data_IF_249454377065
#
_entry.id   IF_249454377065
#
_cell.length_a   1.000
_cell.length_b   1.000
_cell.length_c   1.000
_cell.angle_alpha   90.00
_cell.angle_beta   90.00
_cell.angle_gamma   90.00
#
_symmetry.space_group_name_H-M   'P 1'
#
loop_
_entity.id
_entity.type
_entity.pdbx_description
1 polymer ?
#
# COMPACT_ATOMS: atom_id res chain seq x y z
N UNK A 1 -4.50 26.56 -5.44
CA UNK A 1 -3.59 26.29 -6.82
C UNK A 1 -3.87 25.03 -6.58
N UNK A 2 -3.77 23.93 -8.06
CA UNK A 2 -3.42 22.57 -8.19
C UNK A 2 -2.75 21.74 -7.04
N UNK A 3 -1.44 23.25 -7.01
CA UNK A 3 -0.16 22.85 -6.05
C UNK A 3 -1.02 22.41 -4.55
N UNK A 4 -1.67 23.07 -4.45
CA UNK A 4 -1.76 23.06 -2.71
C UNK A 4 -2.82 22.24 -2.63
N UNK A 5 -3.71 21.61 -3.46
CA UNK A 5 -4.40 20.22 -3.29
C UNK A 5 -3.48 18.86 -3.77
N UNK A 6 -2.34 19.00 -4.27
CA UNK A 6 -1.53 17.82 -4.21
C UNK A 6 -0.73 17.86 -3.11
N UNK A 7 -0.26 19.10 -2.60
CA UNK A 7 0.55 19.36 -1.00
C UNK A 7 -0.85 18.93 -0.10
N UNK A 8 -1.98 19.29 0.20
CA UNK A 8 -3.11 18.23 0.97
C UNK A 8 -2.87 16.57 0.99
N UNK A 9 -2.37 16.25 -0.70
CA UNK A 9 -3.15 15.03 -0.79
C UNK A 9 -1.32 13.84 -0.59
N UNK A 10 -0.10 14.48 -0.17
CA UNK A 10 0.79 14.35 0.67
C UNK A 10 0.83 14.37 1.83
N UNK A 11 -0.43 13.68 2.04
CA UNK A 11 -1.03 13.13 3.31
C UNK A 11 0.07 12.24 3.92
N UNK A 12 1.00 11.99 4.19
CA UNK A 12 2.36 10.88 4.01
C UNK A 12 1.72 10.05 5.00
N UNK A 13 0.55 9.35 4.76
CA UNK A 13 0.35 7.97 6.00
C UNK A 13 1.67 7.00 5.82
N UNK A 14 2.70 7.97 6.64
CA UNK A 14 4.25 6.71 6.87
C UNK A 14 3.32 5.53 7.45
N UNK A 15 3.40 4.55 6.79
CA UNK A 15 3.61 3.01 7.04
C UNK A 15 5.47 2.82 7.52
N UNK A 16 4.97 2.86 8.12
CA UNK A 16 6.57 2.93 9.21
C UNK A 16 7.19 1.77 8.97
N UNK A 17 7.91 1.38 7.66
CA UNK A 17 8.63 0.13 7.40
C UNK A 17 10.33 1.09 7.12
N UNK A 18 11.22 -0.50 7.98
CA UNK A 18 12.69 0.21 7.83
C UNK A 18 13.63 1.13 8.50
N UNK A 19 14.94 1.71 8.21
CA UNK A 19 15.69 2.74 9.31
C UNK A 19 14.57 3.95 9.46
N UNK A 20 14.15 4.50 10.35
CA UNK A 20 14.11 5.52 10.88
C UNK A 20 14.66 6.90 11.07
N UNK A 21 13.80 7.83 9.89
CA UNK A 21 15.22 8.77 9.49
C UNK A 21 15.46 9.20 8.63
N UNK A 22 16.00 7.75 8.17
CA UNK A 22 17.20 7.90 7.33
C UNK A 22 17.00 8.48 5.82
N UNK A 23 16.15 8.84 5.19
CA UNK A 23 14.99 9.97 3.93
C UNK A 23 16.27 11.12 5.09
N UNK A 24 15.79 11.86 5.97
CA UNK A 24 16.09 12.89 6.50
C UNK A 24 17.53 13.11 6.29
N UNK A 25 18.58 11.89 6.87
CA UNK A 25 19.78 12.08 6.97
C UNK A 25 19.94 12.02 5.49
N UNK A 26 19.92 11.34 4.34
CA UNK A 26 20.42 11.35 3.34
C UNK A 26 20.08 12.25 1.95
N UNK A 27 18.96 13.17 2.69
CA UNK A 27 18.46 14.08 1.88
C UNK A 27 19.22 15.20 1.37
N UNK A 28 20.58 15.35 1.80
CA UNK A 28 21.58 16.45 1.03
C UNK A 28 22.04 15.47 0.09
N UNK A 29 22.31 14.12 -0.37
CA UNK A 29 22.27 13.53 -1.60
C UNK A 29 21.70 12.96 -2.31
N UNK A 30 20.40 13.11 -1.85
CA UNK A 30 18.75 12.43 -3.03
C UNK A 30 18.82 12.98 -3.90
N UNK A 31 18.88 12.60 -5.12
CA UNK A 31 18.31 13.17 -6.16
C UNK A 31 16.72 13.23 -6.15
N UNK A 32 16.36 14.64 -5.17
CA UNK A 32 14.72 14.80 -5.27
C UNK A 32 13.69 14.93 -6.13
N UNK A 33 13.70 14.11 -7.39
CA UNK A 33 12.79 14.23 -8.49
C UNK A 33 13.74 13.36 -9.95
N UNK A 34 13.45 11.92 -10.00
CA UNK A 34 13.20 11.24 -10.72
C UNK A 34 11.62 11.04 -11.13
N UNK A 35 11.79 11.82 -12.62
CA UNK A 35 10.90 10.81 -12.99
C UNK A 35 10.25 10.24 -13.58
N UNK A 36 9.23 8.99 -13.11
CA UNK A 36 9.58 7.92 -14.71
C UNK A 36 8.58 8.15 -15.89
N UNK A 37 9.80 8.56 -16.60
CA UNK A 37 9.50 9.19 -17.98
C UNK A 37 10.43 8.07 -19.30
N UNK A 38 10.03 8.14 -20.33
CA UNK A 38 10.04 7.36 -21.52
C UNK A 38 12.13 6.78 -21.42
N UNK A 39 13.11 7.96 -20.46
CA UNK A 39 14.24 7.77 -20.74
C UNK A 39 14.56 6.26 -19.57
N UNK A 40 13.98 5.90 -19.28
CA UNK A 40 13.53 4.30 -18.80
C UNK A 40 12.89 3.67 -19.98
N UNK A 41 12.63 3.67 -21.21
CA UNK A 41 12.61 2.91 -21.67
C UNK A 41 13.06 1.05 -22.12
N UNK A 42 12.43 0.44 -21.75
CA UNK A 42 13.49 -1.10 -22.19
C UNK A 42 14.01 -1.10 -21.12
N UNK A 43 14.00 -0.60 -20.06
CA UNK A 43 14.54 -1.06 -18.62
C UNK A 43 13.43 -1.98 -18.18
N UNK A 44 14.56 -2.63 -17.64
CA UNK A 44 14.07 -3.80 -16.17
C UNK A 44 13.66 -3.63 -14.78
N UNK A 45 12.67 -3.25 -13.87
CA UNK A 45 12.62 -2.78 -12.99
C UNK A 45 11.97 -3.48 -11.56
N UNK A 46 12.93 -4.23 -10.48
CA UNK A 46 12.14 -4.52 -9.60
C UNK A 46 11.36 -3.78 -8.62
N UNK A 47 9.85 -4.51 -8.74
CA UNK A 47 8.25 -3.36 -7.99
C UNK A 47 8.61 -4.12 -6.38
N UNK A 48 8.65 -3.55 -5.33
CA UNK A 48 8.53 -4.12 -4.11
C UNK A 48 6.29 -4.18 -4.23
N UNK A 49 5.70 -5.23 -4.02
CA UNK A 49 4.68 -5.63 -4.30
C UNK A 49 4.03 -5.00 -2.55
N UNK A 50 4.63 -5.36 -1.97
CA UNK A 50 4.02 -4.69 -0.22
C UNK A 50 3.86 -3.55 -0.11
N UNK A 51 4.52 -2.56 -0.74
CA UNK A 51 4.73 -1.33 -0.66
C UNK A 51 3.61 -0.96 -2.07
N UNK A 52 2.71 -1.09 -3.05
CA UNK A 52 2.05 -0.81 -3.38
C UNK A 52 0.50 -1.57 -3.01
N UNK A 53 0.56 -2.58 -2.47
CA UNK A 53 -0.64 -3.23 -1.84
C UNK A 53 -0.79 -2.28 -0.82
N UNK A 54 -0.48 -2.06 0.16
CA UNK A 54 -0.22 -1.36 1.45
C UNK A 54 -0.97 0.42 0.97
N UNK A 55 -0.30 0.48 0.01
CA UNK A 55 -0.96 1.99 -0.76
C UNK A 55 -1.98 2.07 -1.33
N UNK A 56 -2.60 0.79 -1.95
CA UNK A 56 -4.10 0.44 -2.35
C UNK A 56 -5.12 -0.02 -1.49
N UNK A 57 -4.42 -0.37 -0.49
CA UNK A 57 -5.61 -1.07 0.60
C UNK A 57 -6.01 0.26 1.57
N UNK A 58 -5.42 1.58 1.53
CA UNK A 58 -5.42 2.73 2.18
C UNK A 58 -6.97 3.27 1.62
N UNK A 59 -7.28 3.31 0.14
CA UNK A 59 -8.42 3.96 0.11
C UNK A 59 -9.61 2.83 -0.42
N UNK A 60 -9.39 1.81 0.65
CA UNK A 60 -10.73 0.70 0.92
C UNK A 60 -10.36 -0.12 2.47
N UNK A 61 -10.31 0.69 2.73
CA UNK A 61 -9.30 0.41 4.03
C UNK A 61 -10.47 -0.18 5.15
N UNK A 62 -11.52 0.75 5.29
CA UNK A 62 -12.77 0.29 5.78
C UNK A 62 -13.85 -0.74 5.43
N UNK A 63 -13.61 -0.67 4.35
CA UNK A 63 -14.31 -1.97 3.55
C UNK A 63 -13.60 -2.93 4.01
N UNK A 64 -12.24 -2.92 3.74
CA UNK A 64 -11.35 -4.00 3.73
C UNK A 64 -11.71 -5.05 4.94
N UNK A 65 -11.62 -4.43 6.43
CA UNK A 65 -12.05 -4.39 7.37
C UNK A 65 -13.07 -5.08 7.96
N UNK A 66 -14.35 -4.26 7.30
CA UNK A 66 -15.95 -5.19 7.63
C UNK A 66 -15.95 -6.42 6.44
N UNK A 67 -15.21 -6.52 5.78
CA UNK A 67 -15.22 -7.32 5.27
C UNK A 67 -15.87 -7.45 3.70
N UNK A 68 -16.25 -6.58 3.21
CA UNK A 68 -17.05 -5.19 2.02
C UNK A 68 -16.18 -5.70 1.10
N UNK A 69 -16.61 -6.27 -0.40
CA UNK A 69 -16.00 -6.83 -1.66
C UNK A 69 -15.45 -5.61 -2.37
N UNK A 70 -14.57 -5.10 -2.57
CA UNK A 70 -13.58 -4.24 -3.09
C UNK A 70 -12.93 -4.51 -3.90
N UNK A 71 -12.48 -3.74 -5.28
CA UNK A 71 -11.35 -4.15 -5.80
C UNK A 71 -10.39 -2.67 -6.28
N UNK A 72 -10.69 -1.74 -5.21
CA UNK A 72 -9.76 -0.80 -5.29
C UNK A 72 -8.28 -0.49 -5.16
N UNK A 73 -8.01 -1.77 -4.20
CA UNK A 73 -6.87 -2.08 -4.31
C UNK A 73 -6.45 -2.35 -5.73
N UNK A 74 -6.72 -3.45 -6.42
CA UNK A 74 -6.12 -4.22 -7.81
C UNK A 74 -6.38 -3.08 -8.54
N UNK A 75 -7.59 -2.18 -8.75
CA UNK A 75 -7.04 -1.51 -9.59
C UNK A 75 -5.86 -0.07 -9.67
N UNK A 76 -5.63 0.31 -7.85
CA UNK A 76 -4.22 1.12 -7.93
C UNK A 76 -3.37 0.63 -7.99
N UNK A 77 -3.02 -0.76 -7.98
CA UNK A 77 -2.30 -1.68 -8.42
C UNK A 77 -1.76 -1.97 -9.64
N UNK A 78 -2.65 -2.05 -10.47
CA UNK A 78 -2.68 -2.53 -11.77
C UNK A 78 -2.41 -0.96 -12.71
N UNK A 79 -3.21 0.19 -12.27
CA UNK A 79 -2.53 1.44 -13.20
C UNK A 79 -1.04 2.16 -12.91
N UNK A 80 -0.53 1.49 -11.58
CA UNK A 80 0.87 1.17 -11.14
C UNK A 80 1.79 0.96 -12.20
N UNK A 81 1.20 -0.76 -12.25
CA UNK A 81 1.85 -1.18 -13.17
C UNK A 81 1.80 -0.69 -15.43
N UNK A 82 0.17 -0.77 -15.11
CA UNK A 82 0.53 0.24 -16.83
C UNK A 82 1.32 1.55 -16.68
N UNK A 83 1.59 2.37 -15.81
CA UNK A 83 2.27 3.83 -15.60
C UNK A 83 3.76 3.12 -16.02
N UNK A 84 4.26 2.22 -15.45
CA UNK A 84 5.35 1.89 -16.17
C UNK A 84 5.61 1.38 -17.66
N UNK A 85 4.53 0.67 -18.01
CA UNK A 85 4.57 -0.40 -18.89
C UNK A 85 4.22 0.72 -20.11
N UNK A 86 3.50 2.10 -19.60
CA UNK A 86 3.21 2.81 -20.95
C UNK A 86 4.89 4.00 -21.05
N UNK A 87 5.50 3.79 -20.02
CA UNK A 87 6.69 4.42 -20.30
C UNK A 87 7.70 3.58 -21.19
N UNK A 88 7.30 2.10 -21.61
CA UNK A 88 7.94 1.22 -22.31
C UNK A 88 9.20 0.51 -21.18
N UNK A 89 8.75 1.08 -19.49
CA UNK A 89 9.44 -0.14 -18.69
C UNK A 89 8.91 -1.18 -18.07
N UNK A 90 9.86 -2.41 -18.70
CA UNK A 90 9.35 -3.87 -18.00
C UNK A 90 9.59 -3.91 -16.54
N UNK A 91 8.73 -4.29 -16.01
CA UNK A 91 7.84 -4.34 -14.14
C UNK A 91 8.27 -5.65 -13.73
N UNK A 92 9.18 -6.19 -12.96
CA UNK A 92 9.14 -7.09 -12.43
C UNK A 92 8.47 -6.87 -11.08
N UNK A 93 7.59 -7.47 -10.36
CA UNK A 93 6.80 -7.27 -9.74
C UNK A 93 7.34 -8.36 -8.28
N UNK A 94 7.73 -8.04 -7.49
CA UNK A 94 8.60 -8.70 -6.01
C UNK A 94 7.70 -8.79 -5.16
N UNK A 95 7.06 -9.91 -4.62
CA UNK A 95 6.67 -10.14 -3.08
C UNK A 95 7.27 -10.55 -2.24
N UNK A 96 7.07 -10.23 -1.30
CA UNK A 96 8.16 -10.69 0.46
C UNK A 96 7.41 -12.27 0.31
N UNK A 97 8.49 -13.22 0.89
CA UNK A 97 8.45 -14.69 0.74
C UNK A 97 7.80 -14.63 2.67
N UNK A 98 8.66 -15.77 3.28
CA UNK A 98 8.17 -16.25 4.95
C UNK A 98 8.80 -14.94 5.75
N UNK A 99 8.31 -15.19 6.49
CA UNK A 99 8.51 -13.85 7.80
C UNK A 99 10.11 -14.10 8.62
N UNK A 100 10.88 -13.64 8.73
CA UNK A 100 12.35 -14.18 9.57
C UNK A 100 11.92 -14.17 10.36
N UNK A 101 12.67 -14.86 11.56
CA UNK A 101 12.65 -15.20 12.47
C UNK A 101 13.18 -13.59 13.50
N UNK A 102 14.72 -13.14 13.16
CA UNK A 102 15.00 -11.92 13.18
C UNK A 102 14.29 -10.94 13.66
N UNK A 103 13.14 -10.71 12.59
CA UNK A 103 11.67 -9.63 12.81
C UNK A 103 11.16 -10.47 13.68
N UNK A 104 10.62 -10.92 14.36
CA UNK A 104 9.55 -11.50 15.21
C UNK A 104 8.77 -10.60 16.06
N UNK A 105 9.71 -9.74 16.79
CA UNK A 105 9.50 -8.77 17.66
C UNK A 105 8.73 -7.38 17.21
N UNK A 106 9.34 -6.94 15.66
CA UNK A 106 8.82 -6.42 15.27
C UNK A 106 7.32 -6.32 14.43
N UNK A 107 7.28 -7.56 13.90
CA UNK A 107 5.97 -8.29 13.29
C UNK A 107 5.04 -8.48 14.34
N UNK A 108 5.32 -9.22 16.02
CA UNK A 108 4.71 -8.89 17.46
C UNK A 108 3.80 -7.27 17.46
N UNK A 109 4.73 -6.71 17.54
CA UNK A 109 4.41 -5.70 18.01
C UNK A 109 3.37 -4.56 16.74
N UNK A 110 3.95 -4.70 15.33
CA UNK A 110 2.71 -4.28 14.35
C UNK A 110 1.74 -5.45 14.40
N UNK A 111 1.06 -6.38 14.59
CA UNK A 111 0.48 -6.93 15.00
C UNK A 111 -0.49 -6.69 16.38
N UNK A 112 -0.14 -6.62 16.83
CA UNK A 112 -0.41 -5.52 18.22
C UNK A 112 -1.69 -4.46 17.98
N UNK A 113 -0.64 -3.36 17.27
CA UNK A 113 -1.08 -2.19 16.54
C UNK A 113 -2.30 -2.33 15.79
N UNK A 114 -2.12 -3.60 14.99
CA UNK A 114 -2.72 -3.20 13.97
C UNK A 114 -4.39 -4.21 14.59
N UNK A 115 -4.36 -5.01 15.66
CA UNK A 115 -5.63 -5.40 16.35
C UNK A 115 -6.14 -4.23 17.11
N UNK A 116 -5.69 -3.49 18.23
CA UNK A 116 -6.03 -2.41 18.71
C UNK A 116 -6.37 -1.36 17.66
N UNK A 117 -5.84 -1.27 15.91
CA UNK A 117 -6.73 -0.35 15.67
C UNK A 117 -8.10 -0.87 14.79
N UNK A 118 -8.03 -2.28 15.01
CA UNK A 118 -9.14 -2.69 14.23
C UNK A 118 -10.64 -2.97 15.57
N UNK A 119 -10.27 -3.21 16.57
CA UNK A 119 -11.10 -3.09 17.36
C UNK A 119 -11.59 -1.62 17.54
N UNK A 120 -10.86 -0.45 17.25
CA UNK A 120 -11.83 0.90 17.73
C UNK A 120 -12.32 1.19 16.53
N UNK A 121 -12.10 0.37 15.11
CA UNK A 121 -12.93 0.76 13.70
C UNK A 121 -14.52 0.17 14.25
N UNK A 122 -13.88 -1.13 14.28
CA UNK A 122 -14.94 -2.55 14.88
C UNK A 122 -16.44 -1.43 15.60
N UNK A 123 -15.62 -0.88 16.81
CA UNK A 123 -16.79 -0.46 17.97
C UNK A 123 -17.07 0.84 17.95
N UNK A 124 -16.75 1.85 17.03
CA UNK A 124 -17.20 2.86 15.97
C UNK A 124 -18.37 2.78 14.64
N UNK A 125 -17.94 1.47 14.20
CA UNK A 125 -19.01 0.49 13.59
C UNK A 125 -20.31 0.31 14.04
N UNK A 126 -20.23 0.01 15.12
CA UNK A 126 -21.69 -0.61 16.50
C UNK A 126 -21.79 0.58 16.73
N UNK A 127 -21.03 1.73 17.00
CA UNK A 127 -22.40 3.01 17.65
C UNK A 127 -22.75 3.42 16.43
N UNK A 128 -21.98 3.89 15.69
CA UNK A 128 -22.53 5.08 14.92
C UNK A 128 -23.42 4.42 13.34
N UNK A 129 -23.30 3.34 13.10
CA UNK A 129 -23.46 2.96 12.22
C UNK A 129 -22.74 3.04 11.22
N UNK A 130 -22.49 2.08 9.88
CA UNK A 130 -21.99 2.05 8.91
C UNK A 130 -21.94 3.04 7.54
N UNK A 131 -22.71 3.78 7.62
CA UNK A 131 -22.58 4.66 6.58
C UNK A 131 -22.25 6.09 7.39
N UNK A 132 -22.39 6.48 9.04
CA UNK A 132 -21.60 7.55 8.89
C UNK A 132 -20.17 7.03 10.02
N UNK A 133 -20.19 6.08 10.05
CA UNK A 133 -18.48 5.39 10.74
C UNK A 133 -17.79 5.15 9.24
N UNK A 134 -18.07 5.33 7.92
CA UNK A 134 -17.06 5.23 6.69
C UNK A 134 -16.93 6.79 6.58
N UNK A 135 -17.40 7.64 7.12
CA UNK A 135 -17.12 9.36 6.98
C UNK A 135 -16.97 9.38 7.73
N UNK A 136 -16.36 9.07 9.02
CA UNK A 136 -15.47 9.41 9.75
C UNK A 136 -13.96 9.20 9.72
N UNK A 137 -13.56 10.61 10.23
CA UNK A 137 -11.65 11.04 9.74
C UNK A 137 -10.97 9.85 10.58
N UNK A 138 -11.43 9.95 11.95
CA UNK A 138 -10.75 8.90 13.05
C UNK A 138 -11.29 7.05 12.99
N UNK A 139 -12.28 7.61 12.21
CA UNK A 139 -12.55 5.82 11.89
C UNK A 139 -11.60 5.52 10.36
N UNK A 140 -11.27 5.99 9.67
CA UNK A 140 -10.90 6.08 8.56
C UNK A 140 -9.04 6.16 8.67
N UNK A 141 -8.38 7.07 9.71
CA UNK A 141 -7.08 6.99 10.04
C UNK A 141 -6.82 5.36 11.16
N UNK A 142 -7.79 4.85 11.81
CA UNK A 142 -7.49 3.78 12.46
C UNK A 142 -7.86 2.69 11.47
N UNK A 143 -8.64 2.57 10.53
CA UNK A 143 -8.58 2.00 9.88
C UNK A 143 -7.42 1.76 8.81
N UNK A 144 -7.02 2.17 8.29
CA UNK A 144 -5.66 2.42 7.44
C UNK A 144 -4.59 2.00 8.39
N UNK A 145 -4.68 2.24 9.59
CA UNK A 145 -3.56 1.64 10.84
C UNK A 145 -3.51 0.13 10.83
N UNK A 146 -5.00 -0.34 10.65
CA UNK A 146 -5.68 -1.84 10.98
C UNK A 146 -5.20 -2.76 9.87
N UNK A 147 -4.97 -1.87 8.31
CA UNK A 147 -4.55 -2.79 7.02
C UNK A 147 -3.98 -4.16 7.52
N UNK A 148 -4.37 -5.55 7.27
CA UNK A 148 -3.45 -6.37 6.99
C UNK A 148 -3.84 -7.15 5.64
N UNK A 149 -2.71 -6.95 4.82
CA UNK A 149 -2.50 -7.63 3.56
C UNK A 149 -2.72 -8.75 3.52
N UNK A 150 -3.98 -10.01 3.33
CA UNK A 150 -4.08 -11.11 3.03
C UNK A 150 -3.90 -11.83 1.99
N UNK A 151 -3.89 -13.07 1.91
CA UNK A 151 -3.49 -14.23 0.74
C UNK A 151 -4.30 -13.66 0.08
N UNK A 152 -5.37 -13.57 0.18
CA UNK A 152 -6.83 -13.50 -0.80
C UNK A 152 -6.73 -11.72 -1.75
N UNK A 153 -5.83 -11.10 -0.95
CA UNK A 153 -5.45 -9.86 -1.07
C UNK A 153 -4.62 -9.91 -2.69
N UNK A 154 -3.38 -11.21 -2.09
CA UNK A 154 -2.24 -11.55 -2.72
C UNK A 154 -2.77 -11.98 -4.33
N UNK A 155 -3.48 -13.20 -4.27
CA UNK A 155 -4.06 -13.91 -4.68
C UNK A 155 -4.73 -13.06 -6.22
N UNK A 156 -5.53 -12.33 -5.68
CA UNK A 156 -6.34 -11.19 -6.30
C UNK A 156 -5.44 -10.90 -7.23
N UNK A 157 -4.41 -9.95 -7.13
CA UNK A 157 -3.46 -9.28 -7.84
C UNK A 157 -2.47 -10.56 -8.57
N UNK A 158 -2.03 -11.34 -8.21
CA UNK A 158 -1.63 -12.64 -8.94
C UNK A 158 -2.19 -13.42 -10.19
N UNK A 159 -3.58 -13.13 -9.71
CA UNK A 159 -4.35 -13.33 -10.85
C UNK A 159 -4.12 -12.26 -11.69
N UNK A 160 -4.75 -11.30 -11.47
CA UNK A 160 -4.40 -9.88 -12.47
C UNK A 160 -2.62 -10.17 -13.35
N UNK A 161 -2.02 -10.12 -12.84
CA UNK A 161 -0.69 -10.14 -12.75
C UNK A 161 -0.25 -11.01 -14.39
N UNK A 162 -0.70 -12.60 -13.89
CA UNK A 162 -0.78 -13.56 -14.99
C UNK A 162 -1.80 -12.69 -16.03
N UNK A 163 -3.02 -13.12 -16.13
CA UNK A 163 -3.69 -12.45 -17.37
C UNK A 163 -3.40 -11.79 -17.90
N UNK A 164 -2.37 -10.49 -18.12
CA UNK A 164 -1.40 -9.62 -18.67
C UNK A 164 -0.25 -10.12 -18.81
N UNK A 165 0.01 -10.96 -18.55
CA UNK A 165 1.88 -11.76 -18.68
C UNK A 165 2.89 -10.87 -17.83
N UNK A 166 2.44 -10.43 -16.96
CA UNK A 166 3.39 -9.51 -16.44
C UNK A 166 4.24 -10.45 -15.25
N UNK A 167 5.33 -10.04 -15.46
CA UNK A 167 6.57 -10.91 -14.83
C UNK A 167 5.97 -10.43 -12.92
N UNK A 168 6.60 -11.38 -12.14
CA UNK A 168 6.50 -11.38 -11.33
C UNK A 168 7.46 -13.13 -10.53
N UNK A 169 7.75 -12.40 -8.82
CA UNK A 169 8.54 -13.38 -8.30
C UNK A 169 8.27 -13.21 -6.59
N UNK A 170 8.46 -14.56 -6.05
CA UNK A 170 8.17 -14.33 -4.68
C UNK A 170 9.51 -14.81 -4.26
N UNK A 171 10.00 -14.03 -3.09
CA UNK A 171 10.93 -14.13 -2.22
C UNK A 171 11.23 -15.08 -1.46
#
# INVERSE_FOLDING_TARGET
SISSIVQKLQVEHSIKMGIKQLHKLLRPMAQTRYQIDRSWSGKRVGVDAMCWMHRGAVACAYELLLGKETDKFVRFFMDMVFMLLWNGIIPIIIFDGQDLPAKQEEASKRRQEREEARDKVLDASRKLGDGRAALDINVQKNATKAIKISVEMIERILAALRELNIEFMVA
#
